data_IF_219304876424
#
_entry.id   IF_219304876424
#
_cell.length_a   1.000
_cell.length_b   1.000
_cell.length_c   1.000
_cell.angle_alpha   90.00
_cell.angle_beta   90.00
_cell.angle_gamma   90.00
#
_symmetry.space_group_name_H-M   'P 1'
#
loop_
_entity.id
_entity.type
_entity.pdbx_description
1 polymer ?
#
# COMPACT_ATOMS: atom_id res chain seq x y z
N UNK A 1 10.38 -18.01 -4.55
CA UNK A 1 10.15 -17.85 -3.10
C UNK A 1 8.70 -18.14 -2.48
N UNK A 2 9.41 -18.14 -1.32
CA UNK A 2 8.22 -19.00 -0.56
C UNK A 2 7.54 -17.92 0.02
N UNK A 3 6.19 -17.42 -0.38
CA UNK A 3 5.52 -16.39 -0.07
C UNK A 3 4.55 -16.71 1.16
N UNK A 4 4.77 -15.80 2.31
CA UNK A 4 4.17 -15.96 3.80
C UNK A 4 3.03 -15.06 3.91
N UNK A 5 2.38 -15.77 4.15
CA UNK A 5 0.89 -15.38 4.58
C UNK A 5 1.40 -14.02 5.58
N UNK A 6 0.29 -12.85 5.37
CA UNK A 6 0.48 -11.90 6.26
C UNK A 6 -0.25 -11.79 7.15
N UNK A 7 0.71 -11.56 8.09
CA UNK A 7 0.50 -11.51 10.13
C UNK A 7 -0.74 -11.14 10.28
N UNK A 8 -1.30 -9.71 9.09
CA UNK A 8 -2.18 -8.93 9.45
C UNK A 8 -3.34 -9.25 8.50
N UNK A 9 -4.44 -8.87 8.78
CA UNK A 9 -5.67 -8.65 7.58
C UNK A 9 -5.33 -7.53 7.00
N UNK A 10 -6.14 -6.90 5.82
CA UNK A 10 -5.44 -5.93 4.92
C UNK A 10 -6.18 -4.26 5.68
N UNK A 11 -7.38 -4.58 6.31
CA UNK A 11 -7.57 -3.32 7.07
C UNK A 11 -6.76 -2.99 7.98
N UNK A 12 -5.82 -3.94 8.74
CA UNK A 12 -5.14 -3.23 9.74
C UNK A 12 -3.89 -2.65 9.21
N UNK A 13 -3.52 -3.55 8.10
CA UNK A 13 -2.65 -2.95 6.99
C UNK A 13 -2.77 -1.73 7.01
N UNK A 14 -3.71 -1.05 6.24
CA UNK A 14 -4.33 -0.08 5.86
C UNK A 14 -4.19 0.80 6.49
N UNK A 15 -5.34 0.64 8.02
CA UNK A 15 -5.00 1.73 9.06
C UNK A 15 -3.60 2.05 8.96
N UNK A 16 -2.53 1.10 9.67
CA UNK A 16 -1.76 1.52 10.20
C UNK A 16 -0.79 2.64 9.43
N UNK A 17 -1.12 1.82 8.09
CA UNK A 17 -0.27 2.86 6.84
C UNK A 17 -0.78 4.42 6.90
N UNK A 18 -2.18 4.63 6.54
CA UNK A 18 -3.12 5.47 6.37
C UNK A 18 -2.45 6.72 7.91
N UNK A 19 -2.47 5.87 9.11
CA UNK A 19 -2.14 6.84 10.12
C UNK A 19 -1.09 7.23 10.33
N UNK A 20 0.05 6.61 10.11
CA UNK A 20 1.53 6.57 9.71
C UNK A 20 2.01 7.75 9.15
N UNK A 21 1.18 7.65 7.95
CA UNK A 21 1.08 8.55 6.85
C UNK A 21 0.83 10.02 7.00
N UNK A 22 -0.53 10.10 7.26
CA UNK A 22 -1.19 11.26 8.27
C UNK A 22 -0.71 11.84 9.33
N UNK A 23 0.10 10.91 10.45
CA UNK A 23 0.46 11.09 11.45
C UNK A 23 1.58 12.27 11.05
N UNK A 24 2.39 11.36 10.16
CA UNK A 24 4.06 11.91 9.96
C UNK A 24 3.59 13.54 8.67
N UNK A 25 2.51 13.78 8.26
CA UNK A 25 1.82 14.78 7.36
C UNK A 25 1.61 15.89 8.03
N UNK A 26 0.63 15.62 9.27
CA UNK A 26 -0.06 16.44 9.68
C UNK A 26 0.60 17.02 10.96
N UNK A 27 1.29 15.78 12.16
CA UNK A 27 1.44 15.90 13.28
C UNK A 27 3.42 16.23 13.43
N UNK A 28 4.20 15.96 12.25
CA UNK A 28 5.36 16.40 12.06
C UNK A 28 5.65 17.37 10.78
N UNK A 29 4.47 17.40 10.40
CA UNK A 29 4.61 18.84 9.55
C UNK A 29 5.32 18.26 8.14
N UNK A 30 6.09 16.81 7.58
CA UNK A 30 6.78 16.34 6.86
C UNK A 30 5.88 16.71 5.57
N UNK A 31 6.87 17.42 4.68
CA UNK A 31 6.39 17.00 3.33
C UNK A 31 5.24 15.54 2.33
N UNK A 32 4.47 15.50 1.65
CA UNK A 32 4.37 14.34 1.24
C UNK A 32 5.12 13.46 0.82
N UNK A 33 6.01 13.74 0.00
CA UNK A 33 7.59 12.67 -0.41
C UNK A 33 8.21 12.22 0.80
N UNK A 34 8.25 13.15 1.76
CA UNK A 34 9.17 12.66 3.02
C UNK A 34 8.34 11.80 4.05
N UNK A 35 7.36 12.11 3.83
CA UNK A 35 6.63 11.11 5.13
C UNK A 35 6.30 10.08 4.34
N UNK A 36 6.19 9.85 3.29
CA UNK A 36 6.44 8.06 1.91
C UNK A 36 7.67 7.18 2.57
N UNK A 37 8.58 8.60 1.82
CA UNK A 37 10.15 8.03 2.35
C UNK A 37 10.55 7.22 4.23
N UNK A 38 9.84 8.34 4.61
CA UNK A 38 10.14 7.69 6.29
C UNK A 38 9.11 6.56 6.59
N UNK A 39 8.36 6.51 6.20
CA UNK A 39 7.53 5.38 6.07
C UNK A 39 7.94 4.13 5.23
N UNK A 40 8.95 4.13 4.45
CA UNK A 40 9.32 3.13 3.63
C UNK A 40 10.70 2.80 3.85
N UNK A 41 11.33 3.56 4.54
CA UNK A 41 12.63 3.38 5.29
C UNK A 41 12.21 2.63 6.34
N UNK A 42 10.92 3.08 7.07
CA UNK A 42 10.91 2.37 8.34
C UNK A 42 10.62 1.00 8.38
N UNK A 43 10.00 0.39 7.26
CA UNK A 43 9.54 -0.92 6.67
C UNK A 43 9.91 -2.03 6.44
N UNK A 44 11.70 -1.24 5.76
CA UNK A 44 12.68 -2.18 4.87
C UNK A 44 12.58 -3.69 5.54
N UNK A 45 12.72 -3.71 6.00
CA UNK A 45 13.07 -4.76 6.87
C UNK A 45 11.57 -5.88 6.72
N UNK A 46 10.75 -5.50 6.95
CA UNK A 46 9.41 -6.04 6.88
C UNK A 46 9.26 -6.72 5.71
N UNK A 47 9.60 -5.67 4.61
CA UNK A 47 9.46 -5.82 3.13
C UNK A 47 10.36 -6.88 2.25
N UNK A 48 11.70 -6.85 3.19
CA UNK A 48 12.54 -7.89 2.54
C UNK A 48 11.99 -9.36 3.54
N UNK A 49 11.41 -9.86 4.46
CA UNK A 49 10.79 -10.67 4.65
C UNK A 49 9.44 -11.07 4.01
N UNK A 50 8.70 -10.32 3.89
CA UNK A 50 7.13 -10.76 3.83
C UNK A 50 6.69 -9.46 2.04
N UNK A 51 6.93 -9.55 1.05
CA UNK A 51 6.44 -9.84 -0.11
C UNK A 51 4.98 -9.03 -0.54
N UNK A 52 4.48 -9.73 0.31
CA UNK A 52 2.90 -9.65 -0.04
C UNK A 52 2.56 -8.08 0.91
N UNK A 53 2.91 -8.11 1.86
CA UNK A 53 2.77 -6.70 2.68
C UNK A 53 3.82 -5.82 2.24
N UNK A 54 4.45 -5.93 1.51
CA UNK A 54 5.20 -4.84 0.52
C UNK A 54 3.84 -4.30 -0.68
N UNK A 55 3.46 -5.26 -0.98
CA UNK A 55 2.38 -5.26 -2.56
C UNK A 55 1.35 -4.64 -2.22
N UNK A 56 0.85 -4.79 -0.49
CA UNK A 56 -0.64 -4.03 -0.46
C UNK A 56 -0.24 -3.28 0.32
N UNK A 57 1.32 -2.62 0.74
CA UNK A 57 1.26 -1.33 1.45
C UNK A 57 1.61 -0.23 0.32
N UNK A 58 1.87 -0.81 -0.93
CA UNK A 58 1.66 0.32 -2.52
C UNK A 58 0.33 0.56 -2.80
N UNK A 59 -0.70 -0.56 -2.84
CA UNK A 59 -2.18 -0.14 -2.64
C UNK A 59 -2.84 0.70 -1.77
N UNK A 60 -2.42 0.52 -0.41
CA UNK A 60 -2.99 1.79 0.80
C UNK A 60 -2.05 3.45 0.43
N UNK A 61 -0.58 3.07 -0.20
CA UNK A 61 0.11 3.96 -0.75
C UNK A 61 -0.93 4.62 -2.15
N UNK A 62 -1.69 4.13 -2.94
CA UNK A 62 -1.86 4.47 -3.57
C UNK A 62 -3.14 5.33 -3.45
N UNK A 63 -4.26 4.69 -2.24
CA UNK A 63 -5.40 5.58 -1.88
C UNK A 63 -4.83 6.99 -1.38
N UNK A 64 -3.43 6.91 -0.30
CA UNK A 64 -2.84 8.17 0.56
C UNK A 64 -2.54 9.41 -0.77
N UNK A 65 -2.00 8.86 -2.44
CA UNK A 65 -1.69 9.75 -3.12
C UNK A 65 -2.71 10.02 -3.69
N UNK A 66 -3.73 9.61 -3.99
CA UNK A 66 -5.23 10.10 -4.18
C UNK A 66 -5.55 11.41 -3.44
N UNK A 67 -5.79 10.64 -2.19
CA UNK A 67 -6.49 12.45 -1.14
C UNK A 67 -5.49 13.04 -0.79
N UNK A 68 -4.21 13.05 -1.50
CA UNK A 68 -3.30 14.18 -1.27
C UNK A 68 -3.06 14.72 -2.78
N UNK A 69 -3.43 14.46 -3.81
CA UNK A 69 -3.43 14.91 -5.46
C UNK A 69 -1.96 14.52 -5.62
N UNK A 70 -1.02 13.80 -4.74
CA UNK A 70 0.16 13.24 -5.11
C UNK A 70 0.60 13.45 -6.91
N UNK A 71 1.63 13.28 -7.22
CA UNK A 71 2.07 12.85 -8.36
C UNK A 71 3.35 13.04 -8.66
N UNK A 72 3.70 11.78 -8.10
CA UNK A 72 5.60 11.35 -8.48
C UNK A 72 5.40 10.32 -9.23
N UNK A 73 5.78 10.05 -10.27
CA UNK A 73 5.90 9.44 -11.54
C UNK A 73 6.35 8.14 -10.51
N UNK A 74 7.65 7.64 -10.14
CA UNK A 74 8.13 6.64 -10.19
C UNK A 74 7.52 5.52 -8.91
N UNK A 75 6.45 6.38 -7.98
CA UNK A 75 5.76 6.08 -6.82
C UNK A 75 5.06 5.24 -7.47
N UNK A 76 3.79 6.28 -8.57
CA UNK A 76 2.60 5.80 -9.26
C UNK A 76 2.92 4.73 -9.97
N UNK A 77 4.01 4.68 -10.68
CA UNK A 77 4.63 3.12 -11.48
C UNK A 77 4.46 1.77 -10.37
N UNK A 78 5.00 2.16 -9.25
CA UNK A 78 4.99 0.94 -8.31
C UNK A 78 4.05 0.77 -7.74
N UNK A 79 2.75 1.67 -7.43
CA UNK A 79 1.50 1.27 -7.31
C UNK A 79 0.46 0.57 -8.60
N UNK A 80 1.15 0.85 -9.76
CA UNK A 80 0.45 0.69 -10.84
C UNK A 80 1.27 -1.13 -10.72
N UNK A 81 2.42 -1.27 -10.53
CA UNK A 81 2.33 -2.89 -10.62
C UNK A 81 2.22 -3.47 -9.76
N UNK A 82 1.86 -2.99 -8.26
CA UNK A 82 1.59 -3.84 -6.89
C UNK A 82 0.00 -4.31 -7.43
N UNK A 83 -0.45 -3.39 -7.87
CA UNK A 83 -2.16 -3.63 -8.52
C UNK A 83 -1.89 -5.23 -9.36
N UNK A 84 -0.92 -4.64 -10.19
CA UNK A 84 -1.24 -5.69 -11.43
C UNK A 84 -0.66 -7.38 -10.67
N UNK A 85 0.12 -7.44 -10.11
CA UNK A 85 0.70 -8.31 -9.06
C UNK A 85 -0.73 -9.07 -8.17
N UNK A 86 -1.57 -8.15 -7.56
CA UNK A 86 -2.47 -8.85 -7.12
C UNK A 86 -3.93 -8.86 -8.04
N UNK A 87 -3.69 -8.77 -9.77
CA UNK A 87 -5.00 -8.95 -10.63
C UNK A 87 -4.36 -10.61 -11.19
N UNK A 88 -3.25 -10.83 -10.90
CA UNK A 88 -2.95 -11.93 -11.82
C UNK A 88 -3.13 -13.04 -10.54
N UNK A 89 -3.80 -12.92 -9.20
CA UNK A 89 -4.61 -13.65 -8.22
C UNK A 89 -3.21 -14.54 -7.77
N UNK A 90 -1.82 -14.40 -7.91
CA UNK A 90 -0.84 -14.87 -7.28
C UNK A 90 -0.90 -15.22 -5.88
N UNK A 91 -1.35 -14.00 -5.16
CA UNK A 91 -1.19 -13.88 -3.66
C UNK A 91 -2.75 -14.55 -2.75
N UNK A 92 -3.77 -14.80 -3.53
CA UNK A 92 -5.00 -15.00 -3.21
C UNK A 92 -5.22 -16.32 -2.55
N UNK A 93 -4.36 -17.09 -2.21
CA UNK A 93 -4.73 -18.19 -1.01
C UNK A 93 -3.66 -17.73 0.00
N UNK A 94 -3.10 -16.45 0.37
CA UNK A 94 -2.33 -15.84 1.51
C UNK A 94 -3.22 -14.87 2.15
N UNK A 95 -4.60 -14.44 1.89
CA UNK A 95 -5.51 -13.57 2.20
C UNK A 95 -6.02 -13.97 3.32
N UNK A 96 -6.74 -12.83 4.36
CA UNK A 96 -7.69 -13.47 5.49
C UNK A 96 -9.00 -13.30 4.45
N UNK A 97 -9.72 -13.66 5.36
CA UNK A 97 -11.35 -13.47 4.74
C UNK A 97 -11.58 -12.23 5.08
N UNK A 98 -11.94 -11.58 4.02
CA UNK A 98 -12.86 -10.53 3.42
C UNK A 98 -11.96 -9.46 3.05
N UNK A 99 -10.26 -9.68 3.01
CA UNK A 99 -9.55 -9.06 2.42
C UNK A 99 -9.58 -8.84 0.97
N UNK A 100 -9.82 -10.17 0.31
CA UNK A 100 -10.13 -9.56 -1.70
C UNK A 100 -10.65 -8.71 -1.46
N UNK A 101 -12.07 -7.94 -1.55
CA UNK A 101 -13.29 -7.92 -1.60
C UNK A 101 -12.35 -6.20 -1.40
N UNK A 102 -11.93 -5.87 -0.13
CA UNK A 102 -11.63 -4.84 0.35
C UNK A 102 -10.28 -3.92 -0.62
N UNK A 103 -9.50 -5.25 -1.09
CA UNK A 103 -8.09 -4.84 -1.96
C UNK A 103 -9.20 -4.46 -3.15
N UNK A 104 -9.93 -5.25 -3.41
CA UNK A 104 -10.40 -4.52 -5.12
C UNK A 104 -11.02 -3.66 -4.74
N UNK A 105 -11.98 -2.99 -4.17
CA UNK A 105 -12.80 -1.68 -4.08
C UNK A 105 -11.51 -0.56 -4.00
N UNK A 106 -10.48 -0.75 -2.86
CA UNK A 106 -9.57 0.13 -3.30
C UNK A 106 -8.29 -0.01 -4.85
N UNK A 107 -8.22 -1.05 -5.03
CA UNK A 107 -7.90 -0.86 -6.82
C UNK A 107 -8.98 -0.04 -7.25
N UNK A 108 -10.12 -0.60 -7.67
CA UNK A 108 -10.94 0.57 -8.35
C UNK A 108 -10.89 2.16 -8.02
N UNK A 109 -10.92 2.67 -7.36
CA UNK A 109 -10.86 3.87 -6.68
C UNK A 109 -9.65 4.45 -6.88
N UNK A 110 -8.20 3.51 -6.81
CA UNK A 110 -6.70 4.09 -7.39
C UNK A 110 -7.15 4.30 -8.68
N UNK A 111 -7.36 2.91 -9.45
CA UNK A 111 -7.56 3.13 -10.81
C UNK A 111 -8.84 4.29 -11.41
N UNK A 112 -9.82 4.56 -11.09
CA UNK A 112 -10.10 6.08 -11.24
C UNK A 112 -9.79 6.98 -11.64
N UNK A 113 -8.93 7.33 -10.00
CA UNK A 113 -7.99 8.27 -10.28
C UNK A 113 -6.89 8.62 -11.20
N UNK A 114 -6.39 7.19 -11.18
CA UNK A 114 -5.06 7.23 -12.12
C UNK A 114 -5.17 7.36 -13.90
N UNK A 115 -6.52 7.58 -14.56
CA UNK A 115 -7.10 7.55 -15.25
C UNK A 115 -6.78 9.24 -16.00
#
# INVERSE_FOLDING_TARGET
MNYEKSEFSYDIIKDEVLYTLDRNLNKYKLPINQSIAYYMNESEGTFEENELERVLTYVVLGIFIKQYSYNDEQLINKVISSIKTLESNEYNNLFHDGDKELIDNDIKVIKEYLK
#
